data_IF_978720934621
#
_entry.id   IF_978720934621
#
_cell.length_a   1.000
_cell.length_b   1.000
_cell.length_c   1.000
_cell.angle_alpha   90.00
_cell.angle_beta   90.00
_cell.angle_gamma   90.00
#
_symmetry.space_group_name_H-M   'P 1'
#
loop_
_entity.id
_entity.type
_entity.pdbx_description
1 polymer ?
#
# COMPACT_ATOMS: atom_id res chain seq x y z
N UNK A 1 1.08 3.87 12.16
CA UNK A 1 2.50 3.36 12.54
C UNK A 1 3.57 4.36 11.75
N UNK A 2 4.29 5.31 12.58
CA UNK A 2 5.19 6.11 11.74
C UNK A 2 4.60 7.20 11.30
N UNK A 3 5.25 8.31 10.57
CA UNK A 3 4.63 9.67 9.92
C UNK A 3 3.55 9.04 8.77
N UNK A 4 3.04 7.25 8.46
CA UNK A 4 2.43 7.02 6.98
C UNK A 4 1.40 6.78 7.40
N UNK A 5 0.44 7.09 7.14
CA UNK A 5 -0.73 6.47 6.76
C UNK A 5 -1.73 6.09 5.92
N UNK A 6 -2.62 4.79 6.25
CA UNK A 6 -3.35 4.43 5.28
C UNK A 6 -5.11 4.37 6.03
N UNK A 7 -5.62 5.19 5.72
CA UNK A 7 -7.26 5.95 6.74
C UNK A 7 -8.17 4.91 5.67
N UNK A 8 -8.79 3.92 6.65
CA UNK A 8 -9.61 3.00 6.75
C UNK A 8 -8.92 1.39 6.15
N UNK A 9 -7.88 1.31 6.24
CA UNK A 9 -6.80 -0.10 6.02
C UNK A 9 -7.54 -1.20 7.02
N UNK A 10 -8.05 -0.87 8.10
CA UNK A 10 -8.46 -1.66 8.96
C UNK A 10 -9.37 -2.24 8.89
N UNK A 11 -10.34 -1.32 7.83
CA UNK A 11 -11.85 -2.24 7.62
C UNK A 11 -11.58 -2.84 6.08
N UNK A 12 -10.67 -3.20 5.44
CA UNK A 12 -10.18 -4.11 4.78
C UNK A 12 -9.66 -6.08 5.55
N UNK A 13 -9.55 -5.85 6.74
CA UNK A 13 -9.24 -7.50 7.39
C UNK A 13 -10.48 -8.09 6.83
N UNK A 14 -11.40 -7.83 7.08
CA UNK A 14 -13.01 -8.63 6.96
C UNK A 14 -13.71 -8.32 6.16
N UNK A 15 -13.51 -7.30 5.16
CA UNK A 15 -14.31 -6.10 4.32
C UNK A 15 -14.18 -7.55 2.83
N UNK A 16 -15.19 -7.43 2.19
CA UNK A 16 -15.45 -7.58 0.51
C UNK A 16 -14.71 -6.47 -0.43
N UNK A 17 -13.70 -7.31 -1.01
CA UNK A 17 -12.67 -6.96 -2.29
C UNK A 17 -13.54 -6.02 -3.04
N UNK A 18 -15.28 -6.44 -3.14
CA UNK A 18 -15.50 -5.31 -4.33
C UNK A 18 -15.93 -3.93 -3.69
N UNK A 19 -15.90 -3.75 -2.69
CA UNK A 19 -16.56 -2.71 -2.38
C UNK A 19 -15.54 -1.39 -1.73
N UNK A 20 -14.06 -2.01 -1.97
CA UNK A 20 -12.74 -1.49 -2.31
C UNK A 20 -12.31 -1.22 -3.45
N UNK A 21 -12.63 -1.80 -4.74
CA UNK A 21 -12.23 -1.58 -5.49
C UNK A 21 -12.39 -2.63 -6.89
N UNK A 22 -11.76 -2.65 -8.19
CA UNK A 22 -12.18 -3.33 -9.10
C UNK A 22 -11.04 -4.41 -9.65
N UNK A 23 -11.72 -5.58 -10.35
CA UNK A 23 -10.80 -6.71 -10.96
C UNK A 23 -10.87 -6.06 -12.63
N UNK A 24 -9.39 -6.21 -12.78
CA UNK A 24 -8.94 -6.38 -14.27
C UNK A 24 -8.49 -7.95 -14.87
N UNK A 25 -7.86 -7.74 -15.99
CA UNK A 25 -7.21 -9.58 -16.70
C UNK A 25 -5.66 -9.55 -15.63
N UNK A 26 -5.07 -8.61 -15.22
CA UNK A 26 -4.31 -8.31 -14.59
C UNK A 26 -4.50 -8.93 -12.75
N UNK A 27 -5.24 -8.25 -12.54
CA UNK A 27 -5.70 -8.16 -11.16
C UNK A 27 -6.77 -7.49 -10.39
N UNK A 28 -6.52 -7.67 -8.77
CA UNK A 28 -7.47 -6.83 -8.41
C UNK A 28 -6.60 -5.58 -7.98
N UNK A 29 -7.58 -4.39 -8.09
CA UNK A 29 -6.60 -2.43 -8.06
C UNK A 29 -7.87 -2.44 -6.78
N UNK A 30 -6.92 -2.12 -5.57
CA UNK A 30 -8.02 -1.48 -4.43
C UNK A 30 -7.44 -0.34 -4.10
N UNK A 31 -8.67 0.46 -4.01
CA UNK A 31 -7.77 2.05 -3.37
C UNK A 31 -8.05 2.44 -1.92
N UNK A 32 -7.32 2.41 -1.49
CA UNK A 32 -6.77 3.55 -0.39
C UNK A 32 -5.84 4.90 -0.30
N UNK A 33 -6.14 5.78 0.18
CA UNK A 33 -5.14 7.29 0.53
C UNK A 33 -3.88 6.86 0.99
N UNK A 34 -3.14 7.18 0.84
CA UNK A 34 -1.74 7.40 1.82
C UNK A 34 -1.43 8.71 2.55
N UNK A 35 -2.03 9.27 3.54
CA UNK A 35 -1.38 10.28 4.45
C UNK A 35 -0.47 10.69 5.34
N UNK A 36 0.52 11.25 4.74
CA UNK A 36 2.24 11.29 4.95
C UNK A 36 2.65 12.56 5.99
N UNK A 37 2.76 12.28 7.40
CA UNK A 37 2.79 14.14 8.25
C UNK A 37 4.09 14.84 7.34
N UNK A 38 3.84 15.82 7.48
CA UNK A 38 4.14 17.37 7.26
C UNK A 38 5.87 16.83 7.33
N UNK A 39 6.97 17.89 6.80
CA UNK A 39 8.23 17.33 6.69
C UNK A 39 9.07 15.86 6.54
N UNK A 40 8.05 14.61 6.28
CA UNK A 40 8.47 13.28 6.46
C UNK A 40 8.75 12.83 4.64
N UNK A 41 9.85 11.82 4.86
CA UNK A 41 9.71 11.12 3.81
C UNK A 41 9.87 9.63 4.31
N UNK A 42 9.08 8.95 3.14
CA UNK A 42 8.73 7.58 3.55
C UNK A 42 8.74 6.45 2.50
N UNK A 43 9.65 5.70 2.36
CA UNK A 43 9.91 4.53 1.06
C UNK A 43 8.94 3.77 1.72
N UNK A 44 8.01 3.11 0.80
CA UNK A 44 7.14 1.46 1.44
C UNK A 44 7.63 0.79 -0.46
N UNK A 45 7.93 -0.28 0.35
CA UNK A 45 8.54 -1.50 -1.02
C UNK A 45 7.42 -2.81 -0.14
N UNK A 46 7.37 -3.59 -1.45
CA UNK A 46 6.80 -4.68 -1.62
C UNK A 46 7.75 -5.73 -1.19
N UNK A 47 7.82 -6.53 -0.16
CA UNK A 47 9.45 -7.24 0.38
C UNK A 47 9.06 -8.06 -1.00
N UNK A 48 10.79 -8.71 -1.41
CA UNK A 48 10.92 -9.48 -2.09
C UNK A 48 9.99 -10.48 -2.68
N UNK A 49 9.37 -11.50 -1.76
CA UNK A 49 8.68 -12.68 -1.98
C UNK A 49 7.49 -12.69 -2.68
N UNK A 50 7.01 -11.21 -2.46
CA UNK A 50 5.38 -11.21 -2.37
C UNK A 50 5.80 -9.81 -4.27
N UNK A 51 6.22 -9.96 -4.45
CA UNK A 51 6.75 -8.51 -5.62
C UNK A 51 6.01 -9.16 -7.18
N UNK A 52 6.19 -10.58 -7.40
CA UNK A 52 5.13 -10.74 -8.49
C UNK A 52 3.56 -11.33 -8.01
N UNK A 53 3.72 -11.20 -6.86
CA UNK A 53 1.79 -11.03 -6.12
C UNK A 53 1.25 -9.91 -6.08
N UNK A 54 1.80 -8.49 -5.60
CA UNK A 54 1.51 -7.47 -5.23
C UNK A 54 2.21 -6.02 -5.59
N UNK A 55 1.61 -4.92 -5.86
CA UNK A 55 2.03 -3.82 -6.18
C UNK A 55 1.41 -2.81 -5.45
N UNK A 56 2.11 -1.36 -5.91
CA UNK A 56 1.93 -0.56 -5.40
C UNK A 56 1.16 0.46 -6.54
N UNK A 57 0.16 1.70 -6.58
CA UNK A 57 -0.81 1.95 -7.51
C UNK A 57 -0.66 3.69 -6.72
N UNK A 58 0.57 4.43 -6.47
CA UNK A 58 0.39 5.45 -5.84
C UNK A 58 0.84 6.66 -6.89
N UNK A 59 0.25 8.06 -7.41
CA UNK A 59 0.49 9.25 -7.67
C UNK A 59 1.13 8.39 -9.44
N UNK A 60 0.22 7.77 -10.10
CA UNK A 60 0.40 7.74 -11.53
C UNK A 60 -0.72 8.07 -12.21
N UNK A 61 -0.60 7.69 -13.79
CA UNK A 61 -1.73 8.09 -14.59
C UNK A 61 -2.61 6.85 -14.96
N UNK A 62 -3.78 6.94 -15.79
CA UNK A 62 -4.42 5.69 -16.17
C UNK A 62 -3.48 4.70 -17.07
N UNK A 63 -3.63 3.51 -16.68
CA UNK A 63 -2.85 2.15 -17.24
C UNK A 63 -1.53 2.12 -16.89
N UNK A 64 -1.46 2.70 -15.53
CA UNK A 64 -0.08 2.33 -14.93
C UNK A 64 0.36 0.28 -14.57
N UNK A 65 1.75 0.52 -14.38
CA UNK A 65 2.00 -1.15 -13.96
C UNK A 65 2.63 -0.83 -12.62
N UNK A 66 1.87 -1.61 -11.87
CA UNK A 66 2.19 -2.18 -10.34
C UNK A 66 3.62 -1.59 -10.11
N UNK A 67 3.84 -0.74 -9.21
CA UNK A 67 5.27 -0.34 -8.75
C UNK A 67 5.62 -1.73 -7.60
N UNK A 68 7.11 -2.31 -7.46
CA UNK A 68 7.14 -3.09 -6.29
C UNK A 68 7.79 -1.92 -5.07
N UNK A 69 7.71 -0.12 -5.28
CA UNK A 69 8.14 0.41 -4.27
C UNK A 69 8.19 1.86 -4.66
N UNK A 70 7.81 2.63 -3.68
CA UNK A 70 7.24 4.02 -4.14
C UNK A 70 7.60 4.76 -2.61
N UNK A 71 8.18 6.42 -3.34
CA UNK A 71 8.88 7.06 -2.10
C UNK A 71 8.14 8.10 -2.16
N UNK A 72 7.45 8.43 -1.10
CA UNK A 72 6.60 9.34 -0.69
C UNK A 72 6.94 10.69 -0.08
N UNK A 73 6.90 11.84 -0.34
CA UNK A 73 7.82 13.31 0.05
C UNK A 73 6.51 14.19 0.50
N UNK A 74 6.21 14.36 1.90
CA UNK A 74 5.65 15.46 2.12
C UNK A 74 5.77 16.79 2.01
N UNK A 75 4.80 17.64 1.92
CA UNK A 75 5.49 18.81 1.94
C UNK A 75 5.72 19.51 3.51
N UNK A 76 6.90 20.65 3.55
CA UNK A 76 7.24 20.66 5.00
C UNK A 76 6.57 21.25 6.12
N UNK A 77 5.11 21.96 5.43
CA UNK A 77 4.68 22.63 6.73
C UNK A 77 3.14 22.05 6.90
N UNK A 78 2.84 21.02 6.04
CA UNK A 78 1.81 20.52 5.88
C UNK A 78 1.58 19.09 5.53
N UNK A 79 0.34 18.07 6.05
CA UNK A 79 0.33 16.82 5.81
C UNK A 79 -0.10 16.43 4.79
N UNK A 80 0.48 15.49 3.76
CA UNK A 80 0.37 15.31 2.46
C UNK A 80 -0.40 14.17 2.07
N UNK A 81 -1.37 14.33 1.10
CA UNK A 81 -2.08 12.83 0.80
C UNK A 81 -2.06 12.55 -0.60
N UNK A 82 -1.71 11.29 -0.99
CA UNK A 82 -1.33 10.79 -2.25
C UNK A 82 -2.72 9.66 -2.24
N UNK A 83 -3.40 9.86 -3.04
CA UNK A 83 -4.54 8.79 -4.24
C UNK A 83 -3.32 7.90 -4.70
N UNK A 84 -4.15 6.78 -4.66
CA UNK A 84 -3.72 5.60 -4.98
C UNK A 84 -4.50 4.18 -4.27
N UNK A 85 -3.58 3.08 -4.00
CA UNK A 85 -3.58 1.87 -3.63
C UNK A 85 -3.11 0.83 -3.70
N UNK A 86 -3.25 -0.31 -3.43
CA UNK A 86 -2.87 -1.61 -3.91
C UNK A 86 -3.27 -2.37 -4.93
N UNK A 87 -2.25 -3.08 -5.54
CA UNK A 87 -2.90 -3.94 -6.50
C UNK A 87 -2.36 -5.81 -6.12
N UNK A 88 -3.30 -6.73 -6.63
CA UNK A 88 -3.13 -7.87 -6.12
C UNK A 88 -3.17 -8.89 -7.25
N UNK A 89 -2.55 -9.64 -7.43
CA UNK A 89 -2.93 -10.72 -8.62
C UNK A 89 -4.11 -11.99 -7.96
N UNK A 90 -4.59 -12.77 -8.82
CA UNK A 90 -5.17 -13.58 -8.43
C UNK A 90 -6.66 -13.23 -7.89
N UNK A 91 -6.66 -14.21 -6.89
CA UNK A 91 -8.03 -13.94 -6.06
C UNK A 91 -8.20 -12.76 -5.40
N UNK A 92 -7.20 -11.95 -4.65
CA UNK A 92 -7.31 -10.67 -4.75
C UNK A 92 -7.22 -10.36 -2.98
N UNK A 93 -6.88 -11.90 -2.35
CA UNK A 93 -6.61 -11.61 -1.01
C UNK A 93 -5.30 -12.09 -0.98
N UNK A 94 -4.81 -11.25 0.05
CA UNK A 94 -3.52 -11.53 0.36
C UNK A 94 -2.68 -10.77 1.41
N UNK A 95 -2.16 -11.55 2.38
CA UNK A 95 -1.32 -11.07 3.87
C UNK A 95 0.05 -10.60 3.13
N UNK A 96 -0.15 -8.97 2.88
CA UNK A 96 0.77 -8.13 2.12
C UNK A 96 2.36 -7.89 2.64
N UNK A 97 3.09 -8.44 2.49
CA UNK A 97 4.77 -7.97 3.53
C UNK A 97 4.92 -6.70 2.90
N UNK A 98 5.08 -5.58 3.77
CA UNK A 98 5.91 -4.53 3.49
C UNK A 98 6.90 -3.55 3.78
N UNK A 99 8.47 -3.41 3.01
CA UNK A 99 9.20 -2.73 4.09
C UNK A 99 8.76 -1.49 4.01
N UNK A 100 8.66 -0.43 4.73
CA UNK A 100 8.95 0.46 5.60
C UNK A 100 9.48 1.20 6.06
N UNK A 101 10.51 2.01 5.41
CA UNK A 101 11.73 2.76 5.77
C UNK A 101 11.27 4.84 5.75
N UNK A 102 11.65 4.86 6.88
CA UNK A 102 11.33 6.78 7.22
C UNK A 102 12.86 7.45 7.49
N UNK A 103 12.75 7.86 6.00
CA UNK A 103 14.28 8.92 5.92
C UNK A 103 15.29 7.94 5.24
N UNK A 104 16.10 8.10 5.95
CA UNK A 104 17.69 6.53 5.93
C UNK A 104 17.68 5.58 7.15
N UNK A 105 16.64 5.60 7.94
CA UNK A 105 16.51 4.72 8.75
C UNK A 105 16.75 3.24 8.49
N UNK A 106 16.68 2.67 9.31
CA UNK A 106 16.20 1.13 8.64
C UNK A 106 14.63 0.83 8.35
N UNK A 107 14.26 -0.17 7.46
CA UNK A 107 13.46 -0.64 7.00
C UNK A 107 12.60 -1.46 8.06
N UNK A 108 11.49 -1.28 8.19
CA UNK A 108 10.53 -1.77 9.36
C UNK A 108 9.54 -3.24 8.64
N UNK A 109 10.21 -4.29 8.44
CA UNK A 109 8.71 -5.37 8.23
C UNK A 109 7.45 -5.15 8.98
N UNK A 110 6.30 -4.96 7.81
CA UNK A 110 4.94 -4.48 7.99
C UNK A 110 4.34 -5.69 7.60
N UNK A 111 2.68 -6.01 8.06
CA UNK A 111 1.88 -6.70 7.12
C UNK A 111 1.01 -6.32 7.10
N UNK A 112 0.49 -6.22 6.07
CA UNK A 112 -1.33 -5.70 5.53
C UNK A 112 -2.29 -6.62 5.24
N UNK A 113 -3.44 -6.97 6.25
CA UNK A 113 -4.44 -7.98 5.30
C UNK A 113 -5.18 -7.18 4.50
N UNK A 114 -5.02 -7.83 3.36
CA UNK A 114 -6.00 -7.49 2.29
C UNK A 114 -7.08 -8.42 1.97
N UNK A 115 -8.33 -7.92 2.77
CA UNK A 115 -9.35 -9.12 2.77
C UNK A 115 -9.02 -10.71 3.50
N UNK A 116 -7.59 -11.03 3.76
CA UNK A 116 -7.34 -12.12 4.37
C UNK A 116 -7.69 -12.65 5.77
N UNK A 117 -8.37 -11.41 6.47
CA UNK A 117 -8.25 -11.83 7.82
C UNK A 117 -7.39 -11.85 8.29
N UNK A 118 -7.37 -12.36 9.59
CA UNK A 118 -5.65 -12.95 10.69
C UNK A 118 -4.65 -13.05 9.81
N UNK A 119 -3.85 -12.12 9.84
CA UNK A 119 -2.07 -12.40 8.97
C UNK A 119 -0.97 -13.03 9.98
N UNK A 120 -0.67 -14.40 9.51
CA UNK A 120 0.33 -14.82 10.43
C UNK A 120 1.34 -13.88 11.22
N UNK A 121 1.90 -13.98 12.51
CA UNK A 121 2.81 -12.81 12.73
C UNK A 121 4.34 -13.07 12.87
#
# INVERSE_FOLDING_TARGET
MGPLRWPGLKGWKDGRPTDFGGRTADGWHYKIGAELERGSVVTVSVAPEARQRAGLGYGQEEGYTPSAGVTFHACPDADTVYVGGFFVHGDGRFCLPLDVRVGNGPPKRILISVFSGDCPA
#
